data_IF_139090928928
#
_entry.id   IF_139090928928
#
_cell.length_a   1.000
_cell.length_b   1.000
_cell.length_c   1.000
_cell.angle_alpha   90.00
_cell.angle_beta   90.00
_cell.angle_gamma   90.00
#
_symmetry.space_group_name_H-M   'P 1'
#
loop_
_entity.id
_entity.type
_entity.pdbx_description
1 polymer ?
#
# COMPACT_ATOMS: atom_id res chain seq x y z
N UNK A 1 -17.78 -28.79 -23.57
CA UNK A 1 -16.73 -28.92 -22.52
C UNK A 1 -17.47 -27.37 -21.62
N UNK A 2 -17.74 -27.58 -20.52
CA UNK A 2 -18.48 -26.16 -20.19
C UNK A 2 -17.27 -25.41 -19.81
N UNK A 3 -16.85 -23.99 -20.72
CA UNK A 3 -16.35 -22.94 -19.56
C UNK A 3 -16.37 -22.81 -18.51
N UNK A 4 -15.01 -23.13 -18.06
CA UNK A 4 -14.83 -22.57 -16.09
C UNK A 4 -14.97 -21.47 -16.53
N UNK A 5 -15.86 -21.17 -15.33
CA UNK A 5 -16.12 -19.69 -15.09
C UNK A 5 -14.86 -19.37 -13.57
N UNK A 6 -14.76 -17.59 -13.96
CA UNK A 6 -13.96 -16.78 -12.97
C UNK A 6 -14.87 -15.84 -12.50
N UNK A 7 -15.20 -15.71 -11.13
CA UNK A 7 -15.87 -14.50 -10.50
C UNK A 7 -15.03 -13.45 -10.06
N UNK A 8 -15.67 -12.41 -10.41
CA UNK A 8 -14.58 -10.69 -10.84
C UNK A 8 -15.34 -9.44 -10.18
N UNK A 9 -14.57 -8.59 -9.51
CA UNK A 9 -15.32 -6.98 -9.53
C UNK A 9 -14.83 -6.67 -10.41
N UNK A 10 -15.72 -5.89 -11.11
CA UNK A 10 -15.72 -5.01 -12.46
C UNK A 10 -15.91 -3.05 -11.68
N UNK A 11 -15.38 -2.65 -12.30
CA UNK A 11 -15.56 -1.06 -12.23
C UNK A 11 -17.01 -1.14 -12.75
N UNK A 12 -18.23 -0.80 -12.26
CA UNK A 12 -19.85 -0.37 -12.70
C UNK A 12 -19.68 0.70 -13.10
N UNK A 13 -19.02 2.14 -12.44
CA UNK A 13 -19.36 3.06 -12.79
C UNK A 13 -18.39 3.70 -12.20
N UNK A 14 -18.21 5.11 -12.85
CA UNK A 14 -17.10 5.95 -12.31
C UNK A 14 -17.51 6.27 -10.92
N UNK A 15 -16.82 6.44 -9.70
CA UNK A 15 -16.90 7.27 -8.46
C UNK A 15 -16.54 8.72 -8.59
N UNK A 16 -17.90 9.36 -7.63
CA UNK A 16 -17.26 10.43 -7.33
C UNK A 16 -16.39 11.00 -6.32
N UNK A 17 -16.94 12.13 -5.27
CA UNK A 17 -15.80 11.79 -4.22
C UNK A 17 -15.46 11.16 -3.78
N UNK A 18 -16.69 10.55 -2.84
CA UNK A 18 -16.80 9.02 -1.71
C UNK A 18 -17.12 7.98 -3.12
N UNK A 19 -16.42 6.94 -2.81
CA UNK A 19 -16.60 5.84 -3.34
C UNK A 19 -17.50 4.78 -2.51
N UNK A 20 -18.44 4.19 -3.34
CA UNK A 20 -19.63 3.15 -2.93
C UNK A 20 -19.27 2.46 -3.45
N UNK A 21 -19.71 0.76 -2.69
CA UNK A 21 -19.96 -0.16 -2.89
C UNK A 21 -20.68 -0.51 -4.83
N UNK A 22 -21.72 0.10 -4.99
CA UNK A 22 -22.88 0.39 -6.24
C UNK A 22 -21.90 0.94 -7.47
N UNK A 23 -20.37 1.54 -6.98
CA UNK A 23 -19.54 1.73 -8.50
C UNK A 23 -18.63 0.45 -9.19
N UNK A 24 -19.17 -0.77 -8.18
CA UNK A 24 -18.22 -1.70 -8.55
C UNK A 24 -19.79 -2.74 -8.53
N UNK A 25 -19.35 -4.42 -9.61
CA UNK A 25 -20.12 -5.10 -9.47
C UNK A 25 -19.46 -6.47 -9.25
N UNK A 26 -19.88 -7.62 -8.83
CA UNK A 26 -19.37 -9.10 -9.18
C UNK A 26 -19.48 -9.43 -10.64
N UNK A 27 -19.03 -9.87 -11.30
CA UNK A 27 -19.11 -10.48 -12.63
C UNK A 27 -18.95 -11.73 -12.72
N UNK A 28 -19.34 -13.01 -12.67
CA UNK A 28 -18.75 -13.97 -13.82
C UNK A 28 -18.56 -14.35 -15.21
N UNK A 29 -17.04 -14.26 -15.73
CA UNK A 29 -16.66 -14.59 -16.98
C UNK A 29 -16.46 -16.14 -17.30
N UNK A 30 -16.31 -16.56 -18.35
CA UNK A 30 -15.81 -17.55 -18.83
C UNK A 30 -14.17 -17.01 -18.79
N UNK A 31 -13.15 -18.09 -18.48
CA UNK A 31 -11.90 -18.29 -18.65
C UNK A 31 -11.45 -18.52 -19.95
N UNK A 32 -10.46 -18.25 -20.56
CA UNK A 32 -9.79 -18.47 -21.52
C UNK A 32 -9.22 -19.76 -21.36
N UNK A 33 -9.19 -20.64 -22.84
CA UNK A 33 -8.48 -21.66 -22.45
C UNK A 33 -6.78 -21.46 -22.16
N UNK A 34 -6.49 -22.80 -21.54
CA UNK A 34 -4.88 -22.60 -21.37
C UNK A 34 -4.09 -22.78 -21.92
N UNK A 35 -3.36 -21.97 -22.92
CA UNK A 35 -2.22 -21.94 -24.08
C UNK A 35 -0.93 -22.11 -23.64
N UNK A 36 0.11 -22.67 -24.47
CA UNK A 36 1.19 -23.05 -24.26
C UNK A 36 2.05 -21.92 -23.39
N UNK A 37 2.88 -21.34 -22.83
CA UNK A 37 3.28 -20.61 -22.05
C UNK A 37 2.51 -20.49 -21.02
N UNK A 38 1.16 -20.83 -20.65
CA UNK A 38 0.28 -20.23 -19.51
C UNK A 38 0.52 -20.52 -18.47
N UNK A 39 -0.32 -20.04 -17.31
CA UNK A 39 -0.70 -20.76 -15.96
C UNK A 39 -2.33 -20.36 -16.17
N UNK A 40 -3.00 -21.20 -14.93
CA UNK A 40 -4.41 -20.96 -14.28
C UNK A 40 -3.59 -21.16 -13.03
N UNK A 41 -4.23 -19.81 -12.32
CA UNK A 41 -4.17 -19.65 -11.09
C UNK A 41 -5.25 -18.77 -10.01
N UNK A 42 -5.12 -19.95 -9.20
CA UNK A 42 -6.42 -19.21 -8.40
C UNK A 42 -6.28 -18.65 -7.10
N UNK A 43 -6.53 -17.31 -6.92
CA UNK A 43 -6.06 -16.57 -5.91
C UNK A 43 -6.57 -16.60 -4.12
N UNK A 44 -5.26 -16.84 -3.47
CA UNK A 44 -5.68 -16.49 -2.44
C UNK A 44 -6.03 -15.22 -1.44
N UNK A 45 -5.25 -14.56 -1.73
CA UNK A 45 -4.91 -13.49 -1.20
C UNK A 45 -4.86 -11.95 -1.85
N UNK A 46 -5.47 -11.00 -1.37
CA UNK A 46 -5.76 -9.76 -2.19
C UNK A 46 -5.02 -8.69 -1.30
N UNK A 47 -4.80 -8.05 -1.91
CA UNK A 47 -3.98 -6.11 -1.48
C UNK A 47 -5.25 -5.24 -1.47
N UNK A 48 -5.39 -4.50 -0.85
CA UNK A 48 -6.09 -3.27 -0.98
C UNK A 48 -5.70 -2.31 -0.61
N UNK A 49 -5.46 -1.15 -1.76
CA UNK A 49 -4.26 -0.23 -1.63
C UNK A 49 -4.92 1.11 -1.60
N UNK A 50 -4.36 2.26 -1.06
CA UNK A 50 -5.18 3.29 -1.40
C UNK A 50 -4.33 4.21 -2.97
N UNK A 51 -3.78 3.59 -3.59
CA UNK A 51 -3.49 4.05 -4.72
C UNK A 51 -4.10 3.69 -6.01
N UNK A 52 -5.27 2.56 -5.64
CA UNK A 52 -6.31 2.01 -6.35
C UNK A 52 -7.20 2.88 -6.71
N UNK A 53 -7.59 3.65 -5.76
CA UNK A 53 -8.52 4.98 -5.87
C UNK A 53 -8.18 5.87 -6.87
N UNK A 54 -7.27 6.14 -7.28
CA UNK A 54 -6.60 7.07 -8.29
C UNK A 54 -7.01 6.71 -9.76
N UNK A 55 -6.49 5.11 -9.87
CA UNK A 55 -7.19 4.54 -11.41
C UNK A 55 -8.54 4.41 -11.19
N UNK A 56 -9.31 4.75 -10.60
CA UNK A 56 -11.03 5.01 -10.46
C UNK A 56 -11.64 6.35 -11.13
N UNK A 57 -10.38 7.26 -10.80
CA UNK A 57 -10.81 8.38 -11.59
C UNK A 57 -10.59 8.58 -13.22
N UNK A 58 -10.73 9.76 -13.89
CA UNK A 58 -10.73 9.64 -15.41
C UNK A 58 -9.48 10.75 -15.79
N UNK A 59 -9.07 11.19 -14.15
CA UNK A 59 -8.24 12.21 -14.26
C UNK A 59 -6.60 11.87 -15.09
N UNK A 60 -6.02 12.69 -15.33
CA UNK A 60 -4.61 12.54 -15.81
C UNK A 60 -3.75 12.43 -14.55
N UNK A 61 -3.15 11.48 -14.10
CA UNK A 61 -2.34 11.08 -13.08
C UNK A 61 -1.13 10.39 -13.19
N UNK A 62 -0.33 9.63 -12.17
CA UNK A 62 0.05 8.53 -12.30
C UNK A 62 -0.36 7.20 -12.37
N UNK A 63 -1.42 7.02 -12.43
CA UNK A 63 -1.86 5.73 -12.91
C UNK A 63 -2.61 5.70 -14.00
N UNK A 64 -3.03 5.34 -14.98
CA UNK A 64 -4.23 4.92 -16.06
C UNK A 64 -5.21 4.39 -15.20
N UNK A 65 -6.45 5.14 -16.27
CA UNK A 65 -7.59 5.11 -15.67
C UNK A 65 -8.77 4.03 -16.20
N UNK A 66 -8.72 3.20 -14.86
CA UNK A 66 -9.66 1.76 -15.15
C UNK A 66 -10.72 1.86 -15.90
N UNK A 67 -11.14 1.32 -17.23
CA UNK A 67 -12.39 1.96 -17.91
C UNK A 67 -13.54 1.23 -17.11
N UNK A 68 -14.64 1.56 -17.65
CA UNK A 68 -15.73 1.31 -17.12
C UNK A 68 -16.17 -0.07 -17.50
N UNK A 69 -16.45 -1.48 -16.62
CA UNK A 69 -17.00 -2.35 -16.82
C UNK A 69 -15.53 -3.45 -17.21
N UNK A 70 -14.14 -2.78 -16.72
CA UNK A 70 -13.13 -3.64 -16.64
C UNK A 70 -13.04 -4.39 -15.43
N UNK A 71 -12.10 -5.09 -15.04
CA UNK A 71 -12.00 -6.26 -13.98
C UNK A 71 -10.96 -5.06 -13.20
N UNK A 72 -11.40 -5.26 -11.41
CA UNK A 72 -10.47 -4.28 -10.34
C UNK A 72 -8.89 -5.17 -10.86
N UNK A 73 -8.03 -3.95 -10.87
CA UNK A 73 -6.39 -4.88 -10.70
C UNK A 73 -6.00 -4.16 -9.12
N UNK A 74 -4.98 -5.25 -9.33
CA UNK A 74 -3.90 -5.26 -7.47
C UNK A 74 -3.60 -6.68 -7.68
N UNK A 75 -2.55 -6.49 -6.40
CA UNK A 75 -1.77 -7.47 -6.33
C UNK A 75 -2.36 -8.29 -5.34
N UNK A 76 -2.03 -9.84 -5.84
CA UNK A 76 -2.39 -11.24 -5.42
C UNK A 76 -1.60 -11.77 -5.30
N UNK A 77 -1.73 -13.10 -4.27
CA UNK A 77 -1.26 -14.16 -4.20
C UNK A 77 -1.90 -15.52 -4.49
N UNK A 78 -1.70 -16.20 -5.17
CA UNK A 78 -2.52 -17.03 -5.78
C UNK A 78 -1.65 -18.41 -6.16
N UNK A 79 -2.11 -19.54 -6.06
CA UNK A 79 -1.94 -20.81 -6.28
C UNK A 79 -1.73 -21.31 -7.69
N UNK A 80 -0.72 -22.02 -8.57
CA UNK A 80 -1.01 -22.35 -10.21
C UNK A 80 -1.88 -23.94 -9.97
N UNK A 81 -3.01 -23.90 -10.42
CA UNK A 81 -3.91 -24.53 -10.28
C UNK A 81 -3.58 -26.20 -11.80
N UNK A 82 -3.28 -25.21 -12.79
CA UNK A 82 -2.68 -25.89 -14.01
C UNK A 82 -1.99 -24.80 -14.69
N UNK A 83 -0.94 -25.41 -15.52
CA UNK A 83 -0.09 -24.97 -16.00
C UNK A 83 0.15 -25.66 -17.03
N UNK A 84 0.66 -25.03 -18.47
CA UNK A 84 1.41 -25.02 -20.03
C UNK A 84 2.84 -24.65 -20.06
N UNK A 85 3.10 -23.90 -18.54
CA UNK A 85 4.82 -23.63 -18.12
C UNK A 85 5.57 -24.25 -17.35
N UNK A 86 6.54 -24.83 -17.84
CA UNK A 86 7.45 -25.91 -17.01
C UNK A 86 7.88 -25.20 -16.00
N UNK A 87 8.27 -23.74 -16.43
CA UNK A 87 8.90 -22.85 -15.12
C UNK A 87 7.88 -22.60 -13.80
N UNK A 88 6.63 -23.10 -13.82
CA UNK A 88 5.81 -22.87 -13.18
C UNK A 88 4.54 -23.65 -12.65
N UNK A 89 5.07 -25.14 -11.79
CA UNK A 89 4.64 -26.42 -12.08
C UNK A 89 3.38 -25.80 -10.99
N UNK A 90 1.73 -27.14 -11.11
CA UNK A 90 0.88 -26.91 -10.17
C UNK A 90 1.26 -26.99 -8.63
N UNK A 91 0.61 -26.43 -7.92
CA UNK A 91 0.80 -25.90 -6.56
C UNK A 91 2.44 -24.76 -6.38
N UNK A 92 2.83 -24.05 -7.52
CA UNK A 92 3.44 -23.46 -7.40
C UNK A 92 2.83 -21.70 -6.79
N UNK A 93 2.87 -21.32 -5.83
CA UNK A 93 2.54 -20.17 -5.36
C UNK A 93 3.01 -18.74 -6.29
N UNK A 94 2.21 -17.95 -6.01
CA UNK A 94 2.98 -16.79 -7.37
C UNK A 94 2.19 -15.28 -6.78
N UNK A 95 2.93 -14.35 -7.05
CA UNK A 95 1.83 -13.16 -7.27
C UNK A 95 1.80 -12.24 -8.43
N UNK A 96 0.54 -11.81 -8.76
CA UNK A 96 0.40 -11.01 -10.01
C UNK A 96 -0.06 -9.93 -9.51
N UNK A 97 -0.72 -8.62 -10.25
CA UNK A 97 -1.60 -8.07 -10.41
C UNK A 97 -2.97 -8.12 -10.68
N UNK A 98 -3.52 -9.85 -10.70
CA UNK A 98 -4.72 -9.84 -10.99
C UNK A 98 -5.29 -10.20 -9.93
N UNK A 99 -5.48 -9.10 -8.41
CA UNK A 99 -5.87 -9.38 -7.41
C UNK A 99 -7.70 -9.87 -7.31
N UNK A 100 -8.58 -8.86 -8.38
CA UNK A 100 -9.79 -8.55 -7.39
C UNK A 100 -10.48 -9.81 -8.82
N UNK A 101 -10.14 -10.93 -8.96
CA UNK A 101 -11.04 -11.95 -9.53
C UNK A 101 -10.35 -13.16 -8.70
N UNK A 102 -11.42 -14.04 -8.53
CA UNK A 102 -10.66 -15.82 -8.02
C UNK A 102 -10.05 -16.23 -8.61
N UNK A 103 -10.16 -16.81 -10.26
CA UNK A 103 -8.87 -17.09 -10.95
C UNK A 103 -9.08 -16.12 -11.88
N UNK A 104 -7.50 -16.71 -12.56
CA UNK A 104 -7.26 -16.03 -14.07
C UNK A 104 -6.37 -17.10 -15.02
N UNK A 105 -6.20 -17.03 -16.19
CA UNK A 105 -5.43 -17.40 -16.97
C UNK A 105 -4.24 -16.08 -17.68
N UNK A 106 -3.08 -16.49 -17.62
CA UNK A 106 -2.35 -15.09 -17.57
C UNK A 106 -1.11 -16.20 -18.13
N UNK A 107 0.01 -15.68 -19.63
CA UNK A 107 1.66 -15.83 -19.42
C UNK A 107 2.09 -16.27 -17.92
N UNK A 108 2.89 -17.11 -18.06
CA UNK A 108 4.11 -17.20 -16.91
C UNK A 108 5.04 -15.96 -16.91
N UNK A 109 4.89 -15.62 -17.78
CA UNK A 109 5.66 -14.00 -17.31
C UNK A 109 5.36 -12.92 -16.99
N UNK A 110 3.86 -12.97 -16.11
CA UNK A 110 3.03 -12.17 -15.67
C UNK A 110 3.11 -12.27 -14.12
N UNK A 111 2.91 -13.53 -13.84
CA UNK A 111 3.29 -13.62 -12.37
C UNK A 111 4.59 -14.10 -12.05
N UNK A 112 4.93 -14.29 -10.58
CA UNK A 112 6.29 -14.38 -9.86
C UNK A 112 6.38 -14.94 -9.28
N UNK A 113 7.00 -16.17 -8.94
CA UNK A 113 7.23 -17.04 -8.16
C UNK A 113 7.33 -16.32 -6.26
N UNK A 114 6.09 -17.11 -5.17
CA UNK A 114 6.46 -16.73 -4.13
C UNK A 114 7.41 -17.99 -3.57
N UNK A 115 8.76 -17.27 -2.51
CA UNK A 115 9.49 -17.90 -2.31
C UNK A 115 8.61 -18.89 -1.04
N UNK A 116 9.47 -20.44 -1.39
CA UNK A 116 8.54 -21.57 -0.36
C UNK A 116 8.90 -20.89 0.85
N UNK A 117 9.65 -20.85 1.61
CA UNK A 117 9.94 -20.41 2.97
C UNK A 117 9.90 -19.39 3.91
N UNK A 118 9.13 -18.18 3.33
CA UNK A 118 8.59 -17.35 3.70
C UNK A 118 7.53 -17.41 4.75
N UNK A 119 6.52 -18.44 5.18
CA UNK A 119 5.66 -19.16 6.36
C UNK A 119 4.33 -18.65 5.98
N UNK A 120 3.95 -17.15 5.63
CA UNK A 120 3.29 -16.40 5.77
C UNK A 120 3.17 -15.94 4.01
N UNK A 121 2.63 -16.84 2.56
CA UNK A 121 2.79 -15.97 1.33
C UNK A 121 2.16 -14.91 1.34
N UNK A 122 1.28 -14.49 2.44
CA UNK A 122 0.42 -13.20 1.90
C UNK A 122 1.23 -11.97 2.63
N UNK A 123 2.78 -11.93 3.39
CA UNK A 123 3.37 -11.15 2.87
C UNK A 123 4.36 -10.35 2.08
N UNK A 124 3.90 -11.24 1.25
CA UNK A 124 4.41 -10.45 -0.72
C UNK A 124 3.37 -9.37 -1.13
N UNK A 125 2.33 -9.14 -0.41
CA UNK A 125 1.27 -8.23 -0.28
C UNK A 125 1.94 -7.16 0.32
N UNK A 126 2.45 -7.29 1.49
CA UNK A 126 2.35 -6.36 2.25
C UNK A 126 4.63 -6.13 3.03
N UNK A 127 4.50 -6.43 3.54
CA UNK A 127 5.59 -6.38 4.51
C UNK A 127 7.16 -6.87 3.49
N UNK A 128 7.18 -7.57 2.71
CA UNK A 128 7.78 -8.84 1.62
C UNK A 128 7.52 -7.79 0.08
N UNK A 129 6.25 -7.29 -0.16
CA UNK A 129 5.73 -6.54 -1.03
C UNK A 129 5.98 -5.21 -1.63
N UNK A 130 5.22 -4.26 -2.34
CA UNK A 130 5.16 -3.04 -2.71
C UNK A 130 5.24 -2.22 -1.16
N UNK A 131 4.26 -2.26 -0.04
CA UNK A 131 4.15 -1.49 1.15
C UNK A 131 5.73 -1.76 2.02
N UNK A 132 6.05 -2.81 1.88
CA UNK A 132 7.10 -2.92 2.73
C UNK A 132 8.38 -2.42 1.85
N UNK A 133 8.90 -2.63 0.66
CA UNK A 133 9.73 -2.20 -0.23
C UNK A 133 9.49 -0.59 0.03
N UNK A 134 8.92 -0.08 -0.66
CA UNK A 134 8.74 1.49 0.00
C UNK A 134 8.82 1.91 0.84
N UNK A 135 8.67 1.50 2.40
CA UNK A 135 9.46 2.06 3.52
C UNK A 135 10.48 2.04 3.25
N UNK A 136 11.34 0.66 2.82
CA UNK A 136 12.55 0.34 2.93
C UNK A 136 13.27 1.54 1.82
N UNK A 137 12.54 1.71 0.98
CA UNK A 137 13.42 2.71 -0.23
C UNK A 137 13.15 4.22 0.41
N UNK A 138 12.43 4.54 1.28
CA UNK A 138 12.31 6.11 1.85
C UNK A 138 13.09 5.87 2.97
N UNK A 139 12.71 5.14 3.88
CA UNK A 139 14.14 5.10 4.81
C UNK A 139 15.74 5.16 4.91
N UNK A 140 15.40 3.91 3.60
CA UNK A 140 17.23 3.44 3.51
C UNK A 140 17.63 4.56 2.27
N UNK A 141 17.30 5.09 1.49
CA UNK A 141 18.03 5.45 0.06
C UNK A 141 17.27 6.92 0.38
N UNK A 142 15.68 7.32 0.91
CA UNK A 142 16.18 8.67 0.67
C UNK A 142 16.03 9.79 1.64
N UNK A 143 15.57 9.28 3.09
CA UNK A 143 15.61 9.58 3.83
C UNK A 143 17.61 9.56 4.84
N UNK A 144 17.63 8.36 4.56
CA UNK A 144 19.06 7.96 5.02
C UNK A 144 19.05 8.48 6.58
N UNK A 145 18.08 7.93 7.80
CA UNK A 145 18.34 9.06 8.77
C UNK A 145 19.44 8.13 9.18
N UNK A 146 20.32 9.13 10.55
CA UNK A 146 21.32 8.82 11.37
C UNK A 146 21.24 8.68 12.92
N UNK A 147 21.67 8.02 13.51
CA UNK A 147 21.23 7.46 14.95
C UNK A 147 21.17 9.00 15.97
N UNK A 148 20.03 9.25 16.49
CA UNK A 148 19.81 10.51 17.27
C UNK A 148 19.21 11.57 16.65
N UNK A 149 18.87 10.99 15.31
CA UNK A 149 17.76 12.85 14.39
C UNK A 149 16.28 11.87 15.03
N UNK A 150 15.74 13.23 15.05
CA UNK A 150 14.51 12.76 14.58
C UNK A 150 13.56 12.05 13.29
N UNK A 151 12.47 11.10 13.27
CA UNK A 151 11.65 10.76 12.44
C UNK A 151 10.15 10.68 12.65
N UNK A 152 9.90 11.63 11.71
CA UNK A 152 8.59 12.34 11.87
C UNK A 152 7.34 11.44 10.60
N UNK A 153 6.91 10.18 11.35
CA UNK A 153 6.06 9.31 10.39
C UNK A 153 4.37 9.45 10.59
N UNK A 154 3.87 9.93 9.03
CA UNK A 154 2.38 10.10 9.32
C UNK A 154 1.97 8.99 8.67
N UNK A 155 0.65 8.80 8.98
CA UNK A 155 -0.33 7.65 8.92
C UNK A 155 0.01 5.95 9.81
N UNK A 156 1.12 6.18 10.80
CA UNK A 156 2.57 5.34 10.84
C UNK A 156 1.86 3.88 11.38
N UNK A 157 0.26 3.59 11.78
CA UNK A 157 0.04 2.54 11.95
C UNK A 157 -0.42 1.82 10.39
N UNK A 158 -0.51 2.40 9.25
CA UNK A 158 -0.69 2.06 8.11
C UNK A 158 0.60 0.57 7.61
N UNK A 159 0.38 0.30 6.61
CA UNK A 159 1.04 -0.76 5.76
C UNK A 159 2.49 -0.32 5.88
N UNK A 160 2.39 0.72 4.68
CA UNK A 160 4.15 1.49 4.69
C UNK A 160 4.78 2.00 5.74
N UNK A 161 3.40 2.79 6.86
CA UNK A 161 4.01 3.51 7.74
C UNK A 161 4.35 3.18 9.02
N UNK A 162 3.95 1.90 9.59
CA UNK A 162 4.66 1.03 10.24
C UNK A 162 5.86 0.32 10.15
N UNK A 163 6.06 0.02 9.11
CA UNK A 163 7.45 -0.65 8.70
C UNK A 163 8.59 0.65 8.45
N UNK A 164 8.14 1.81 7.97
CA UNK A 164 9.09 2.95 7.84
C UNK A 164 9.54 3.40 9.50
N UNK A 165 8.39 3.54 10.32
CA UNK A 165 8.70 3.58 11.65
C UNK A 165 9.58 2.22 12.71
N UNK A 166 9.75 1.40 11.83
CA UNK A 166 10.71 0.49 12.52
C UNK A 166 11.91 0.56 12.12
N UNK A 167 12.01 0.58 10.91
CA UNK A 167 13.33 1.33 10.23
C UNK A 167 14.19 2.07 10.58
N UNK A 168 13.23 3.43 10.43
CA UNK A 168 13.40 4.39 11.82
C UNK A 168 14.14 4.19 12.78
N UNK A 169 13.46 3.55 14.14
CA UNK A 169 13.67 3.18 15.26
C UNK A 169 15.32 1.99 15.20
N UNK A 170 15.02 1.34 13.72
CA UNK A 170 16.33 0.48 14.06
C UNK A 170 18.19 1.26 13.45
N UNK A 171 17.38 2.42 12.98
CA UNK A 171 18.95 3.50 12.55
C UNK A 171 19.10 4.46 13.83
N UNK A 172 18.44 4.20 15.12
CA UNK A 172 18.66 4.53 16.28
C UNK A 172 17.74 6.18 16.09
N UNK A 173 17.18 6.15 15.42
CA UNK A 173 16.46 7.22 15.44
C UNK A 173 15.74 7.51 16.59
N UNK A 174 15.04 8.74 16.87
CA UNK A 174 14.17 9.19 17.61
C UNK A 174 12.46 9.09 16.57
N UNK A 175 11.29 8.51 16.81
CA UNK A 175 10.40 8.26 16.09
C UNK A 175 9.21 8.67 16.63
N UNK A 176 8.57 9.92 15.77
CA UNK A 176 7.15 10.66 16.45
C UNK A 176 6.54 10.46 15.42
N UNK A 177 5.47 9.82 15.48
CA UNK A 177 4.16 9.35 14.71
C UNK A 177 2.91 10.04 14.24
N UNK A 178 1.89 9.73 13.96
CA UNK A 178 0.29 10.06 14.01
C UNK A 178 -0.44 8.80 13.53
N UNK A 179 -1.68 8.66 14.30
CA UNK A 179 -2.78 7.77 13.62
C UNK A 179 -4.14 8.32 13.49
N UNK A 180 -4.75 8.10 12.94
CA UNK A 180 -6.41 8.96 13.58
C UNK A 180 -7.18 8.04 14.31
N UNK A 181 -6.96 7.09 15.05
CA UNK A 181 -7.51 6.41 16.16
C UNK A 181 -6.78 6.31 17.72
N UNK A 182 -7.41 5.90 18.81
CA UNK A 182 -6.99 6.15 19.99
C UNK A 182 -6.18 4.82 19.98
N UNK A 183 -6.84 3.82 20.09
CA UNK A 183 -6.64 1.75 19.68
C UNK A 183 -5.20 2.17 18.45
N UNK A 184 -5.05 2.64 17.28
CA UNK A 184 -3.52 2.83 16.62
C UNK A 184 -2.76 3.42 17.15
N UNK A 185 -3.06 4.46 17.55
CA UNK A 185 -2.03 5.57 19.17
C UNK A 185 -1.74 4.39 20.04
N UNK A 186 -2.30 3.50 20.85
CA UNK A 186 -1.71 2.60 21.61
C UNK A 186 -1.13 1.81 21.35
N UNK A 187 -1.42 1.29 19.73
CA UNK A 187 -0.64 0.12 19.09
C UNK A 187 0.76 0.23 18.91
N UNK A 188 1.03 1.68 17.84
CA UNK A 188 2.31 2.19 17.96
C UNK A 188 3.14 2.82 19.18
N UNK A 189 2.57 2.64 20.39
CA UNK A 189 3.26 2.54 21.63
C UNK A 189 3.43 1.71 22.28
N UNK A 190 2.56 0.81 22.44
CA UNK A 190 3.03 -0.52 23.63
C UNK A 190 3.32 -1.29 22.70
N UNK A 191 3.25 -1.72 21.09
CA UNK A 191 3.92 -2.55 20.41
C UNK A 191 4.89 -2.75 19.59
N UNK A 192 5.20 -1.57 18.94
CA UNK A 192 5.98 -0.53 18.68
C UNK A 192 6.94 0.42 18.99
N UNK A 193 6.89 0.73 20.38
CA UNK A 193 7.46 1.20 20.96
C UNK A 193 8.23 2.51 20.63
N UNK A 194 6.98 3.04 19.58
CA UNK A 194 7.48 4.76 18.98
C UNK A 194 7.63 5.98 20.03
N UNK A 195 8.28 6.65 20.21
CA UNK A 195 9.05 8.19 21.62
C UNK A 195 7.96 8.46 21.38
N UNK A 196 6.68 8.79 20.39
CA UNK A 196 6.03 10.06 20.85
C UNK A 196 4.99 9.73 19.74
N UNK A 197 3.70 9.66 19.83
CA UNK A 197 2.16 9.01 18.82
C UNK A 197 1.07 10.21 19.11
N UNK A 198 0.50 10.42 18.27
CA UNK A 198 -0.95 11.36 18.37
C UNK A 198 -2.23 11.12 17.52
N UNK A 199 -3.43 11.16 18.63
CA UNK A 199 -3.92 11.07 17.39
C UNK A 199 -4.51 12.41 16.52
N UNK A 200 -4.60 12.00 15.33
CA UNK A 200 -4.95 12.96 14.55
C UNK A 200 -5.89 13.72 14.00
N UNK A 201 -7.06 13.53 14.79
CA UNK A 201 -8.58 13.70 14.75
C UNK A 201 -8.65 14.17 15.95
N UNK A 202 -8.01 14.47 16.90
CA UNK A 202 -8.16 14.72 18.13
C UNK A 202 -6.71 16.14 18.55
N UNK A 203 -5.77 15.63 17.59
CA UNK A 203 -4.55 17.00 18.22
C UNK A 203 -4.22 17.60 17.45
N UNK A 204 -4.01 18.74 17.78
CA UNK A 204 -3.39 19.92 16.83
C UNK A 204 -1.87 19.40 16.79
N UNK A 205 -1.65 18.72 15.64
CA UNK A 205 -0.57 18.79 15.07
C UNK A 205 0.68 19.50 15.42
N UNK A 206 0.04 20.90 15.12
CA UNK A 206 1.48 21.81 15.29
C UNK A 206 1.96 21.86 16.26
N UNK A 207 1.25 21.72 17.71
CA UNK A 207 1.25 22.43 18.77
C UNK A 207 2.14 21.19 19.24
N UNK A 208 1.66 19.66 19.06
CA UNK A 208 2.13 18.58 19.26
C UNK A 208 3.61 18.51 19.24
N UNK A 209 3.98 18.54 17.31
CA UNK A 209 5.95 19.01 17.17
C UNK A 209 6.10 19.01 17.74
N UNK A 210 5.88 20.68 17.92
CA UNK A 210 6.65 21.65 18.86
C UNK A 210 7.06 21.09 20.28
N UNK A 211 6.10 20.37 21.00
CA UNK A 211 6.46 20.11 22.04
C UNK A 211 6.96 18.82 22.12
N UNK A 212 7.02 17.95 21.34
CA UNK A 212 7.58 16.59 20.79
C UNK A 212 9.02 16.59 20.18
N UNK A 213 9.41 18.02 19.74
CA UNK A 213 10.20 17.82 19.02
C UNK A 213 10.89 19.36 19.09
N UNK A 214 11.28 19.94 20.70
CA UNK A 214 11.34 21.36 20.46
C UNK A 214 12.79 21.43 19.30
N UNK A 215 13.67 20.82 19.31
CA UNK A 215 14.13 20.63 18.17
C UNK A 215 13.95 21.06 16.74
N UNK A 216 13.08 20.49 16.50
CA UNK A 216 12.31 20.25 15.05
C UNK A 216 12.79 18.39 14.89
N UNK A 217 12.29 18.45 13.35
CA UNK A 217 11.89 17.24 13.06
C UNK A 217 13.09 17.58 11.82
N UNK A 218 14.41 16.40 11.74
CA UNK A 218 15.42 16.10 11.15
C UNK A 218 14.48 15.14 9.69
N UNK A 219 14.07 14.41 9.63
CA UNK A 219 13.22 13.46 8.57
C UNK A 219 11.50 13.43 8.52
N UNK A 220 10.45 13.53 7.44
CA UNK A 220 9.37 13.16 7.52
C UNK A 220 9.03 12.22 6.70
N UNK A 221 8.63 10.64 6.91
CA UNK A 221 7.74 10.09 6.02
C UNK A 221 6.25 10.40 5.67
N UNK A 222 6.11 11.11 4.40
CA UNK A 222 4.98 11.47 4.33
C UNK A 222 3.68 10.27 3.37
N UNK A 223 2.92 9.94 3.98
CA UNK A 223 1.67 8.82 3.67
C UNK A 223 0.37 9.77 3.40
N UNK A 224 0.18 10.93 3.98
CA UNK A 224 -0.99 11.79 4.13
C UNK A 224 -0.99 12.79 3.08
N UNK A 225 -0.03 13.87 3.18
CA UNK A 225 -0.26 15.46 2.74
C UNK A 225 -0.87 16.24 3.61
N UNK A 226 -1.54 17.32 2.81
CA UNK A 226 -2.19 18.27 3.58
C UNK A 226 -1.83 18.95 4.83
N UNK A 227 -2.56 19.17 5.53
CA UNK A 227 -1.84 19.90 7.12
C UNK A 227 -1.22 19.08 8.10
N UNK A 228 -1.46 17.49 7.77
CA UNK A 228 -0.06 17.21 8.32
C UNK A 228 1.07 17.33 8.04
N UNK A 229 1.32 17.51 6.74
CA UNK A 229 2.52 18.42 5.71
C UNK A 229 2.64 19.65 6.49
N UNK A 230 1.69 20.51 6.40
CA UNK A 230 2.50 21.74 6.95
C UNK A 230 2.67 22.17 8.27
N UNK A 231 1.99 20.82 9.14
CA UNK A 231 2.50 20.85 11.07
C UNK A 231 4.04 20.41 10.50
N UNK A 232 4.45 19.23 9.41
CA UNK A 232 5.68 18.85 9.79
C UNK A 232 7.00 19.96 9.13
N UNK A 233 6.64 20.44 8.42
CA UNK A 233 7.36 21.77 7.19
C UNK A 233 7.57 22.65 8.79
N UNK A 234 6.49 23.21 9.21
CA UNK A 234 6.80 23.94 10.13
C UNK A 234 7.48 23.33 11.68
N UNK A 235 7.63 22.23 11.59
CA UNK A 235 8.65 21.71 12.89
C UNK A 235 9.98 21.11 12.39
N UNK A 236 10.21 21.54 10.78
CA UNK A 236 11.22 21.14 9.96
C UNK A 236 12.49 21.57 10.05
N UNK A 237 13.89 21.10 10.72
CA UNK A 237 15.44 21.61 11.07
C UNK A 237 15.54 22.37 9.82
N UNK A 238 16.44 23.01 8.93
CA UNK A 238 17.57 23.54 8.67
C UNK A 238 17.81 22.16 8.01
N UNK A 239 18.06 22.00 6.24
CA UNK A 239 18.25 20.89 5.91
C UNK A 239 17.61 19.62 5.89
N UNK A 240 16.45 19.31 6.82
CA UNK A 240 15.86 18.52 6.65
C UNK A 240 14.69 17.77 5.58
N UNK A 241 14.66 16.65 5.21
CA UNK A 241 14.18 15.86 4.06
C UNK A 241 12.82 15.30 4.51
N UNK A 242 12.09 15.03 3.19
CA UNK A 242 10.87 14.99 3.38
C UNK A 242 10.69 14.03 2.19
N UNK A 243 10.17 12.58 2.48
CA UNK A 243 10.18 11.87 1.76
C UNK A 243 8.21 12.00 1.46
N UNK A 244 7.83 11.90 -0.05
CA UNK A 244 6.38 12.13 -0.56
C UNK A 244 5.87 10.75 -0.55
N UNK A 245 5.52 9.38 0.00
CA UNK A 245 5.30 8.00 -0.22
C UNK A 245 3.59 8.42 -0.97
N UNK A 246 3.00 9.32 -0.36
CA UNK A 246 1.61 9.71 -0.98
C UNK A 246 1.05 10.38 -0.20
N UNK A 247 -0.13 11.08 -0.87
CA UNK A 247 -1.09 11.55 0.04
C UNK A 247 -2.56 11.74 -0.07
N UNK A 248 -2.75 10.27 1.21
CA UNK A 248 -4.11 9.93 0.70
C UNK A 248 -4.82 10.81 1.20
N UNK A 249 -4.49 11.77 2.28
CA UNK A 249 -5.97 12.63 2.69
C UNK A 249 -6.38 13.68 1.50
N UNK A 250 -5.67 13.68 0.14
CA UNK A 250 -6.05 14.79 -0.72
C UNK A 250 -6.12 13.77 -2.03
N UNK A 251 -6.47 12.26 -2.02
CA UNK A 251 -6.66 11.59 -3.07
C UNK A 251 -8.49 11.51 -3.50
N UNK A 252 -9.22 12.87 -2.54
CA UNK A 252 -10.71 12.99 -2.87
C UNK A 252 -10.99 14.19 -3.29
N UNK A 253 -9.29 15.24 -3.47
CA UNK A 253 -9.74 16.21 -3.78
C UNK A 253 -9.72 16.50 -5.07
N UNK A 254 -10.83 17.87 -5.70
CA UNK A 254 -10.37 17.85 -6.87
C UNK A 254 -9.47 18.10 -8.14
N UNK A 255 -7.96 18.43 -7.08
CA UNK A 255 -6.52 19.38 -7.50
C UNK A 255 -5.85 17.92 -7.56
N UNK A 256 -6.03 16.98 -6.65
CA UNK A 256 -4.83 16.10 -6.65
C UNK A 256 -4.80 14.73 -8.31
N UNK A 257 -3.73 15.24 -8.92
CA UNK A 257 -3.31 14.43 -9.53
C UNK A 257 -2.08 13.80 -9.78
#
# INVERSE_FOLDING_TARGET
MMNEKARMVVLARRPGADISVDDFAVEERPLPELAEGQVRVRNRYISVDPYMRLALSDRNGVSAAKPVGEAMTGGAVGIVEASRAPVLPVGTMVTSQFGWRDRFVADAAAVQPVAADVGRPSWYLGLLGLTGLTAYAGIEYILEPKAGETVFVSGAAGAVGSVAAQLAKRRGCRVVATAGTDEKVAWLKDVLHLDAVANYATTDLTAFLAKQCPAGIDHYFDNVGGPTLDAAITAMKPKGRIVVCGAISQYNTPNYC
#
